data_IF_767598814726
#
_entry.id   IF_767598814726
#
_cell.length_a   1.000
_cell.length_b   1.000
_cell.length_c   1.000
_cell.angle_alpha   90.00
_cell.angle_beta   90.00
_cell.angle_gamma   90.00
#
_symmetry.space_group_name_H-M   'P 1'
#
loop_
_entity.id
_entity.type
_entity.pdbx_description
1 polymer ?
#
# COMPACT_ATOMS: atom_id res chain seq x y z
N UNK A 1 18.60 -1.27 27.19
CA UNK A 1 18.20 -0.06 27.31
C UNK A 1 16.92 -0.34 26.32
N UNK A 2 15.54 -0.54 27.08
CA UNK A 2 14.34 -0.05 26.30
C UNK A 2 14.22 1.06 25.32
N UNK A 3 14.05 0.54 24.01
CA UNK A 3 13.93 2.32 23.26
C UNK A 3 12.53 2.34 22.81
N UNK A 4 11.31 3.31 23.51
CA UNK A 4 10.57 2.90 22.59
C UNK A 4 10.36 3.91 21.56
N UNK A 5 9.93 3.04 20.32
CA UNK A 5 10.11 3.62 19.20
C UNK A 5 8.61 4.30 19.25
N UNK A 6 8.30 5.61 18.34
CA UNK A 6 6.86 6.03 18.34
C UNK A 6 6.52 5.45 17.50
N UNK A 7 5.16 4.72 17.66
CA UNK A 7 4.53 4.16 17.11
C UNK A 7 3.99 5.16 15.94
N UNK A 8 4.08 4.26 14.53
CA UNK A 8 3.34 5.42 13.11
C UNK A 8 2.11 5.79 13.83
N UNK A 9 1.67 7.05 13.92
CA UNK A 9 0.21 7.68 14.31
C UNK A 9 -0.42 6.84 12.88
N UNK A 10 -1.22 6.33 12.74
CA UNK A 10 -2.30 5.53 12.17
C UNK A 10 -3.75 6.48 11.98
N UNK A 11 -4.13 6.99 10.92
CA UNK A 11 -5.11 7.59 10.85
C UNK A 11 -6.01 6.51 10.39
N UNK A 12 -7.77 6.19 10.46
CA UNK A 12 -8.83 5.51 10.11
C UNK A 12 -9.07 6.23 8.90
N UNK A 13 -9.41 5.62 7.85
CA UNK A 13 -10.02 6.13 6.51
C UNK A 13 -11.09 5.26 6.00
N UNK A 14 -12.21 5.41 5.89
CA UNK A 14 -13.13 4.96 4.77
C UNK A 14 -12.88 5.29 3.11
N UNK A 15 -12.95 4.31 2.42
CA UNK A 15 -13.02 4.72 1.03
C UNK A 15 -14.38 3.32 0.02
N UNK A 16 -14.88 4.10 -0.90
CA UNK A 16 -15.66 3.64 -1.79
C UNK A 16 -15.19 2.93 -2.71
N UNK A 17 -14.71 1.72 -2.57
CA UNK A 17 -14.36 0.92 -3.68
C UNK A 17 -14.85 -0.18 -4.83
N UNK A 18 -15.04 -0.42 -5.84
CA UNK A 18 -16.06 -0.97 -6.76
C UNK A 18 -15.75 -2.89 -6.01
N UNK A 19 -17.50 -3.27 -6.27
CA UNK A 19 -17.89 -4.05 -5.32
C UNK A 19 -16.56 -5.53 -5.74
N UNK A 20 -16.42 -5.84 -7.10
CA UNK A 20 -16.07 -6.80 -7.63
C UNK A 20 -14.24 -6.65 -7.09
N UNK A 21 -13.54 -5.51 -6.82
CA UNK A 21 -12.16 -5.17 -6.23
C UNK A 21 -12.15 -5.40 -5.04
N UNK A 22 -13.38 -5.34 -4.20
CA UNK A 22 -13.46 -5.52 -2.53
C UNK A 22 -13.64 -7.15 -2.91
N UNK A 23 -14.11 -7.95 -3.44
CA UNK A 23 -13.95 -9.49 -3.34
C UNK A 23 -13.04 -9.92 -3.87
N UNK A 24 -12.05 -9.59 -4.84
CA UNK A 24 -10.90 -10.01 -5.31
C UNK A 24 -10.06 -9.47 -4.39
N UNK A 25 -9.83 -8.69 -3.40
CA UNK A 25 -8.71 -8.05 -2.33
C UNK A 25 -9.30 -8.85 -1.20
N UNK A 26 -10.11 -9.26 -0.93
CA UNK A 26 -10.95 -9.86 -0.09
C UNK A 26 -10.17 -11.57 0.16
N UNK A 27 -10.79 -12.54 -1.10
CA UNK A 27 -9.96 -13.71 -1.78
C UNK A 27 -8.20 -14.00 -2.03
N UNK A 28 -8.05 -12.65 -2.03
CA UNK A 28 -6.08 -12.62 -2.03
C UNK A 28 -6.06 -12.33 -0.39
N UNK A 29 -6.09 -11.75 -0.20
CA UNK A 29 -5.94 -11.76 1.28
C UNK A 29 -6.45 -12.84 2.01
N UNK A 30 -7.41 -13.56 2.34
CA UNK A 30 -7.80 -14.89 2.44
C UNK A 30 -7.08 -16.10 2.32
N UNK A 31 -6.11 -16.27 0.98
CA UNK A 31 -5.29 -17.09 0.38
C UNK A 31 -3.65 -16.77 0.95
N UNK A 32 -3.55 -15.62 1.39
CA UNK A 32 -2.66 -14.96 1.84
C UNK A 32 -1.77 -15.35 3.05
N UNK A 33 -3.01 -15.54 4.34
CA UNK A 33 -3.36 -14.98 5.56
C UNK A 33 -2.73 -14.09 6.16
N UNK A 34 -3.54 -12.60 5.28
CA UNK A 34 -3.45 -11.51 5.83
C UNK A 34 -4.58 -10.82 5.87
N UNK A 35 -4.56 -9.66 6.72
CA UNK A 35 -5.90 -8.48 6.65
C UNK A 35 -6.12 -7.98 5.27
N UNK A 36 -6.85 -7.48 4.89
CA UNK A 36 -7.38 -6.86 3.54
C UNK A 36 -6.98 -4.94 3.86
N UNK A 37 -6.51 -4.52 5.42
CA UNK A 37 -6.04 -3.82 5.79
C UNK A 37 -4.83 -3.64 5.29
N UNK A 38 -4.33 -4.86 5.85
CA UNK A 38 -2.49 -4.86 5.38
C UNK A 38 -2.25 -4.40 3.89
N UNK A 39 -2.84 -5.84 3.50
CA UNK A 39 -2.67 -5.48 1.81
C UNK A 39 -3.17 -4.58 0.95
N UNK A 40 -4.52 -3.63 1.23
CA UNK A 40 -4.43 -2.53 0.73
C UNK A 40 -3.32 -1.33 0.99
N UNK A 41 -2.57 -1.47 2.14
CA UNK A 41 -1.86 -0.74 2.74
C UNK A 41 -0.30 -0.84 1.86
N UNK A 42 -0.02 -2.17 1.56
CA UNK A 42 1.28 -2.88 0.64
C UNK A 42 0.96 -1.64 -0.39
N UNK A 43 -0.65 -2.49 -1.70
CA UNK A 43 -0.64 -2.45 -2.70
C UNK A 43 -0.61 -0.52 -3.05
N UNK A 44 -1.12 0.44 -2.06
CA UNK A 44 -0.54 1.24 -1.91
C UNK A 44 0.32 1.86 -1.47
N UNK A 45 1.76 1.09 -1.07
CA UNK A 45 2.99 1.76 -0.53
C UNK A 45 3.65 1.15 -1.99
N UNK A 46 3.49 -0.17 -2.62
CA UNK A 46 3.58 -0.61 -3.91
C UNK A 46 3.88 0.32 -4.85
N UNK A 47 2.26 1.31 -5.28
CA UNK A 47 2.06 1.58 -6.25
C UNK A 47 2.46 3.52 -6.36
N UNK A 48 2.79 3.69 -4.79
CA UNK A 48 3.31 4.91 -4.71
C UNK A 48 4.95 5.22 -4.90
N UNK A 49 5.15 3.86 -4.40
CA UNK A 49 6.72 4.33 -4.45
C UNK A 49 7.12 3.43 -5.88
N UNK A 50 6.67 2.96 -6.86
CA UNK A 50 6.43 2.81 -8.28
C UNK A 50 6.69 3.94 -8.90
N UNK A 51 5.38 5.21 -8.70
CA UNK A 51 5.00 6.05 -9.01
C UNK A 51 6.77 6.88 -8.86
N UNK A 52 7.22 7.44 -8.05
CA UNK A 52 8.19 7.89 -7.17
C UNK A 52 9.90 7.66 -8.78
N UNK A 53 9.43 6.19 -8.46
CA UNK A 53 10.88 5.46 -9.38
C UNK A 53 10.81 5.94 -10.79
N UNK A 54 9.30 6.38 -11.40
CA UNK A 54 9.08 6.44 -12.70
C UNK A 54 9.56 7.97 -12.71
N UNK A 55 9.01 8.85 -11.31
CA UNK A 55 9.57 10.42 -12.02
C UNK A 55 11.39 10.71 -11.53
N UNK A 56 11.88 9.46 -11.52
CA UNK A 56 13.58 9.83 -11.35
C UNK A 56 14.01 9.02 -12.66
N UNK A 57 13.56 8.13 -13.43
CA UNK A 57 13.86 7.72 -14.67
C UNK A 57 13.50 8.79 -15.56
N UNK A 58 12.45 9.22 -15.50
CA UNK A 58 12.25 10.19 -16.68
C UNK A 58 13.65 11.24 -16.90
N UNK A 59 14.06 11.69 -15.48
CA UNK A 59 14.85 12.53 -15.40
C UNK A 59 16.39 12.26 -15.89
N UNK A 60 16.32 10.97 -15.99
CA UNK A 60 18.10 10.28 -16.61
C UNK A 60 17.84 10.06 -18.37
N UNK A 61 16.91 9.98 -19.12
CA UNK A 61 16.69 10.02 -20.39
C UNK A 61 16.43 11.18 -21.23
N UNK A 62 16.73 11.95 -20.23
CA UNK A 62 17.16 13.56 -21.02
C UNK A 62 18.09 13.92 -20.67
N UNK A 63 19.10 12.77 -20.53
CA UNK A 63 20.72 13.55 -20.62
C UNK A 63 21.43 12.73 -21.37
#
# INVERSE_FOLDING_TARGET
MFVVKKNSEMMNKTFRLPVDLVKRLTEVARTQDVSVNNLVQQCCEYALGDMDGEAQQDARQRT
#
